data_IF_818395397986
#
_entry.id   IF_818395397986
#
_cell.length_a   1.000
_cell.length_b   1.000
_cell.length_c   1.000
_cell.angle_alpha   90.00
_cell.angle_beta   90.00
_cell.angle_gamma   90.00
#
_symmetry.space_group_name_H-M   'P 1'
#
loop_
_entity.id
_entity.type
_entity.pdbx_description
1 polymer ?
#
# COMPACT_ATOMS: atom_id res chain seq x y z
N UNK A 1 -20.43 44.76 -30.46
CA UNK A 1 -20.69 44.32 -29.06
C UNK A 1 -20.37 42.94 -29.14
N UNK A 2 -21.27 41.71 -29.60
CA UNK A 2 -21.18 40.72 -29.46
C UNK A 2 -20.13 39.85 -30.21
N UNK A 3 -19.74 40.32 -31.20
CA UNK A 3 -18.94 39.33 -31.70
C UNK A 3 -17.22 39.21 -30.80
N UNK A 4 -17.04 40.45 -30.65
CA UNK A 4 -15.98 41.09 -30.03
C UNK A 4 -16.22 40.20 -28.81
N UNK A 5 -16.92 40.30 -28.18
CA UNK A 5 -17.21 39.22 -26.18
C UNK A 5 -17.40 38.01 -26.32
N UNK A 6 -17.74 37.74 -27.80
CA UNK A 6 -17.87 35.92 -27.45
C UNK A 6 -16.22 35.28 -27.97
N UNK A 7 -15.60 36.39 -28.91
CA UNK A 7 -14.23 36.27 -29.09
C UNK A 7 -13.32 35.83 -27.91
N UNK A 8 -13.50 37.29 -26.86
CA UNK A 8 -12.84 37.33 -25.68
C UNK A 8 -13.23 36.57 -24.31
N UNK A 9 -14.27 35.90 -24.30
CA UNK A 9 -15.30 34.86 -23.57
C UNK A 9 -14.13 33.20 -23.85
N UNK A 10 -14.48 33.46 -25.38
CA UNK A 10 -13.75 32.03 -25.95
C UNK A 10 -12.36 32.06 -25.56
N UNK A 11 -11.32 32.52 -26.21
CA UNK A 11 -9.67 32.89 -25.57
C UNK A 11 -9.63 32.64 -24.27
N UNK A 12 -10.35 33.49 -23.41
CA UNK A 12 -10.21 32.88 -22.04
C UNK A 12 -10.74 31.92 -21.15
N UNK A 13 -11.67 30.97 -22.25
CA UNK A 13 -11.79 29.64 -21.52
C UNK A 13 -10.57 28.43 -21.94
N UNK A 14 -10.35 29.09 -23.26
CA UNK A 14 -9.19 28.54 -23.30
C UNK A 14 -7.78 28.46 -22.66
N UNK A 15 -7.39 29.89 -22.33
CA UNK A 15 -6.51 29.76 -21.16
C UNK A 15 -6.98 29.00 -19.74
N UNK A 16 -8.27 29.37 -19.48
CA UNK A 16 -8.30 28.43 -18.59
C UNK A 16 -7.89 26.65 -18.52
N UNK A 17 -8.32 25.84 -20.09
CA UNK A 17 -7.97 24.68 -20.01
C UNK A 17 -6.73 24.60 -20.09
N UNK A 18 -5.68 25.46 -20.14
CA UNK A 18 -4.52 25.74 -19.77
C UNK A 18 -3.44 25.68 -18.87
N UNK A 19 -4.21 26.07 -17.69
CA UNK A 19 -3.75 26.33 -16.83
C UNK A 19 -3.09 27.71 -16.22
N UNK A 20 -3.48 28.47 -17.25
CA UNK A 20 -2.47 29.87 -17.37
C UNK A 20 -3.40 30.90 -16.77
N UNK A 21 -4.20 31.17 -16.26
CA UNK A 21 -5.44 32.08 -15.27
C UNK A 21 -5.98 31.66 -14.18
N UNK A 22 -6.03 32.29 -13.39
CA UNK A 22 -6.96 31.89 -12.10
C UNK A 22 -8.30 32.93 -11.58
N UNK A 23 -8.90 32.06 -11.11
CA UNK A 23 -10.88 32.12 -10.92
C UNK A 23 -11.34 33.75 -10.86
N UNK A 24 -10.06 34.10 -9.68
CA UNK A 24 -10.49 35.83 -9.56
C UNK A 24 -10.48 36.43 -10.70
N UNK A 25 -9.48 36.23 -11.76
CA UNK A 25 -9.76 37.49 -12.49
C UNK A 25 -10.32 37.04 -13.51
N UNK A 26 -11.24 36.02 -13.52
CA UNK A 26 -12.48 35.78 -14.46
C UNK A 26 -13.71 36.69 -13.84
N UNK A 27 -13.99 36.70 -12.34
CA UNK A 27 -14.57 37.53 -11.89
C UNK A 27 -14.76 38.74 -12.19
N UNK A 28 -13.42 39.15 -11.86
CA UNK A 28 -13.44 40.88 -12.28
C UNK A 28 -13.82 41.27 -13.77
N UNK A 29 -13.42 40.17 -14.55
CA UNK A 29 -14.22 40.77 -15.99
C UNK A 29 -15.66 40.96 -16.42
N UNK A 30 -16.42 40.02 -15.29
CA UNK A 30 -17.56 39.48 -15.22
C UNK A 30 -18.40 40.61 -14.80
N UNK A 31 -17.74 40.81 -13.55
CA UNK A 31 -18.79 41.95 -12.97
C UNK A 31 -18.14 43.97 -13.55
N UNK A 32 -17.91 43.52 -15.20
CA UNK A 32 -17.63 44.89 -15.84
C UNK A 32 -19.24 45.48 -15.84
N UNK A 33 -19.56 46.88 -15.60
CA UNK A 33 -21.06 47.07 -15.67
C UNK A 33 -21.50 47.12 -17.22
N UNK A 34 -21.15 46.82 -17.98
CA UNK A 34 -21.53 46.56 -19.78
C UNK A 34 -22.39 45.45 -19.51
N UNK A 35 -22.22 44.01 -18.46
CA UNK A 35 -22.86 42.90 -18.96
C UNK A 35 -23.68 42.00 -17.96
N UNK A 36 -23.95 43.04 -17.27
CA UNK A 36 -25.02 43.15 -16.02
C UNK A 36 -26.71 42.46 -16.74
N UNK A 37 -27.23 42.43 -17.60
CA UNK A 37 -27.87 41.99 -18.51
C UNK A 37 -27.85 40.18 -19.11
N UNK A 38 -26.34 40.05 -18.93
CA UNK A 38 -25.79 38.38 -19.22
C UNK A 38 -25.37 37.98 -18.17
N UNK A 39 -26.17 38.22 -16.63
CA UNK A 39 -25.23 37.54 -15.51
C UNK A 39 -26.11 36.69 -15.12
N UNK A 40 -27.49 36.50 -15.67
CA UNK A 40 -28.05 35.28 -15.74
C UNK A 40 -27.85 33.81 -16.85
N UNK A 41 -27.27 34.39 -18.06
CA UNK A 41 -26.90 33.47 -18.86
C UNK A 41 -25.36 33.03 -18.49
N UNK A 42 -24.44 34.01 -17.80
CA UNK A 42 -23.35 33.96 -17.08
C UNK A 42 -23.57 32.79 -15.99
N UNK A 43 -24.50 33.32 -14.74
CA UNK A 43 -24.82 32.16 -13.97
C UNK A 43 -24.80 30.73 -14.10
N UNK A 44 -25.60 30.91 -15.02
CA UNK A 44 -26.15 29.78 -15.78
C UNK A 44 -25.11 28.59 -16.96
N UNK A 45 -23.88 29.11 -17.73
CA UNK A 45 -23.05 28.74 -17.89
C UNK A 45 -21.90 28.59 -17.01
N UNK A 46 -21.79 29.60 -15.73
CA UNK A 46 -20.95 28.94 -14.79
C UNK A 46 -20.93 27.99 -14.02
N UNK A 47 -22.30 27.74 -13.95
CA UNK A 47 -23.02 26.80 -12.89
C UNK A 47 -22.39 25.51 -14.02
N UNK A 48 -22.81 25.40 -15.28
CA UNK A 48 -22.54 24.38 -16.33
C UNK A 48 -21.17 24.02 -16.32
N UNK A 49 -20.32 24.89 -16.43
CA UNK A 49 -19.00 24.99 -16.65
C UNK A 49 -18.12 24.22 -15.32
N UNK A 50 -18.85 24.58 -14.23
CA UNK A 50 -18.49 24.45 -12.76
C UNK A 50 -19.16 22.72 -12.84
N UNK A 51 -20.02 22.32 -13.15
CA UNK A 51 -20.96 21.23 -12.57
C UNK A 51 -20.48 20.27 -14.21
N UNK A 52 -19.75 20.71 -14.76
CA UNK A 52 -18.80 20.39 -16.14
C UNK A 52 -17.38 19.57 -15.15
N UNK A 53 -16.75 20.37 -14.77
CA UNK A 53 -15.72 20.60 -14.36
C UNK A 53 -15.31 19.80 -13.16
N UNK A 54 -16.48 19.54 -12.66
CA UNK A 54 -16.97 18.76 -11.02
C UNK A 54 -16.81 17.56 -11.48
N UNK A 55 -17.53 17.21 -12.88
CA UNK A 55 -17.78 15.51 -13.66
C UNK A 55 -16.50 15.29 -14.31
N UNK A 56 -16.12 16.47 -15.06
CA UNK A 56 -14.59 16.29 -15.26
C UNK A 56 -13.27 15.67 -14.29
N UNK A 57 -13.48 16.04 -13.17
CA UNK A 57 -12.84 15.90 -12.51
C UNK A 57 -12.73 14.70 -12.04
N UNK A 58 -14.05 14.19 -11.63
CA UNK A 58 -14.72 12.83 -10.80
C UNK A 58 -14.24 12.26 -12.17
N UNK A 59 -14.77 11.82 -13.31
CA UNK A 59 -14.07 11.46 -14.28
C UNK A 59 -12.77 11.14 -14.85
N UNK A 60 -11.95 11.92 -14.09
CA UNK A 60 -10.59 12.12 -14.31
C UNK A 60 -9.86 11.67 -12.98
N UNK A 61 -10.53 11.86 -11.45
CA UNK A 61 -10.12 11.15 -10.53
C UNK A 61 -10.55 9.53 -10.60
N UNK A 62 -11.40 9.25 -11.17
CA UNK A 62 -12.37 7.70 -11.99
C UNK A 62 -11.85 7.27 -12.23
N UNK A 63 -10.88 7.61 -13.54
CA UNK A 63 -10.08 7.19 -14.59
C UNK A 63 -8.68 7.24 -14.29
N UNK A 64 -7.88 8.21 -12.78
CA UNK A 64 -6.94 7.99 -12.19
C UNK A 64 -6.91 6.46 -11.58
N UNK A 65 -8.20 6.23 -11.08
CA UNK A 65 -8.09 4.86 -9.89
C UNK A 65 -8.72 4.23 -10.75
N UNK A 66 -8.61 3.70 -12.11
CA UNK A 66 -9.10 2.65 -12.87
C UNK A 66 -10.29 1.70 -12.91
N UNK A 67 -11.55 2.53 -12.19
CA UNK A 67 -12.61 1.66 -11.82
C UNK A 67 -13.74 1.37 -13.21
N UNK A 68 -13.78 0.66 -14.00
CA UNK A 68 -14.38 0.07 -15.35
C UNK A 68 -15.81 1.10 -15.46
N UNK A 69 -16.08 1.28 -16.44
CA UNK A 69 -16.79 2.37 -17.13
C UNK A 69 -18.13 2.49 -16.76
N UNK A 70 -18.54 0.96 -16.60
CA UNK A 70 -20.08 0.26 -16.41
C UNK A 70 -20.47 0.55 -14.84
N UNK A 71 -19.18 0.42 -13.71
CA UNK A 71 -19.45 0.89 -12.52
C UNK A 71 -19.63 2.25 -12.09
N UNK A 72 -18.65 3.10 -13.01
CA UNK A 72 -18.71 4.51 -13.05
C UNK A 72 -20.21 4.96 -13.45
N UNK A 73 -20.82 4.84 -14.66
CA UNK A 73 -22.30 4.80 -15.16
C UNK A 73 -23.39 4.42 -13.94
N UNK A 74 -23.27 3.77 -12.93
CA UNK A 74 -24.22 3.15 -12.08
C UNK A 74 -23.60 4.43 -10.99
N UNK A 75 -22.86 4.59 -10.22
CA UNK A 75 -22.55 5.74 -9.25
C UNK A 75 -22.93 6.90 -9.70
N UNK A 76 -22.85 7.29 -11.40
CA UNK A 76 -22.89 8.48 -11.77
C UNK A 76 -24.44 8.74 -11.61
N UNK A 77 -25.14 7.65 -11.70
CA UNK A 77 -26.70 7.56 -12.19
C UNK A 77 -27.31 7.79 -10.58
N UNK A 78 -26.32 6.98 -9.63
CA UNK A 78 -26.92 7.65 -7.90
C UNK A 78 -26.67 8.57 -7.42
N UNK A 79 -25.45 9.41 -7.78
CA UNK A 79 -25.06 10.74 -7.27
C UNK A 79 -25.69 11.94 -8.08
N UNK A 80 -26.15 11.38 -9.54
CA UNK A 80 -27.35 12.70 -10.00
C UNK A 80 -28.45 12.61 -8.90
N UNK A 81 -28.85 11.98 -7.79
CA UNK A 81 -30.12 12.45 -6.74
C UNK A 81 -29.41 13.00 -5.41
N UNK A 82 -27.98 13.07 -5.27
CA UNK A 82 -27.54 13.92 -4.04
C UNK A 82 -27.19 14.78 -4.44
N UNK A 83 -27.34 16.41 -3.67
CA UNK A 83 -27.52 17.45 -3.85
C UNK A 83 -26.45 17.98 -3.19
N UNK A 84 -25.52 17.39 -2.19
CA UNK A 84 -24.30 18.60 -2.05
C UNK A 84 -22.79 17.76 -2.44
N UNK A 85 -21.61 18.09 -2.43
CA UNK A 85 -20.42 17.32 -2.24
C UNK A 85 -20.18 16.14 -1.06
N UNK A 86 -20.64 16.92 0.24
CA UNK A 86 -20.70 15.75 1.27
C UNK A 86 -21.37 14.50 0.99
N UNK A 87 -22.76 14.83 0.65
CA UNK A 87 -23.65 13.62 0.06
C UNK A 87 -22.52 12.65 -0.80
N UNK A 88 -22.00 13.37 -1.59
CA UNK A 88 -21.45 12.40 -2.67
C UNK A 88 -20.10 11.69 -1.70
N UNK A 89 -19.53 12.20 -1.18
CA UNK A 89 -18.11 12.03 -0.68
C UNK A 89 -18.72 10.92 0.70
N UNK A 90 -19.53 10.75 1.46
CA UNK A 90 -20.56 9.69 2.15
C UNK A 90 -21.25 8.64 1.29
N UNK A 91 -21.28 8.74 0.03
CA UNK A 91 -21.89 8.08 -0.73
C UNK A 91 -20.82 6.59 -1.26
N UNK A 92 -19.64 7.57 -1.50
CA UNK A 92 -18.41 7.24 -1.35
C UNK A 92 -17.69 6.34 -0.76
N UNK A 93 -17.61 6.92 0.26
CA UNK A 93 -17.37 6.25 1.67
C UNK A 93 -17.98 5.07 2.40
N UNK A 94 -19.76 5.22 2.26
CA UNK A 94 -20.20 3.88 2.31
C UNK A 94 -20.30 2.54 1.40
N UNK A 95 -19.94 3.16 0.22
CA UNK A 95 -20.08 2.07 -0.82
C UNK A 95 -17.94 1.77 -0.79
N UNK A 96 -17.47 2.24 -0.13
CA UNK A 96 -16.15 2.12 -0.45
C UNK A 96 -15.44 1.30 0.88
N UNK A 97 -16.57 1.78 1.74
CA UNK A 97 -16.16 1.13 3.73
C UNK A 97 -16.28 -0.52 3.08
N UNK A 98 -14.70 -0.58 3.67
CA UNK A 98 -13.94 -2.17 4.05
C UNK A 98 -14.79 -2.65 5.48
N UNK A 99 -15.62 -3.68 5.19
CA UNK A 99 -15.89 -4.34 6.24
C UNK A 99 -14.61 -4.81 7.02
N UNK A 100 -14.43 -4.43 7.65
CA UNK A 100 -12.86 -4.70 8.50
C UNK A 100 -13.25 -6.51 8.46
N UNK A 101 -12.34 -6.98 7.83
CA UNK A 101 -12.25 -8.55 8.00
C UNK A 101 -11.87 -8.93 9.95
N UNK A 102 -12.53 -8.78 10.30
CA UNK A 102 -11.77 -9.39 11.94
C UNK A 102 -10.65 -9.58 12.12
N UNK A 103 -9.93 -9.04 13.16
CA UNK A 103 -8.35 -9.42 13.40
C UNK A 103 -6.89 -9.06 12.51
N UNK A 104 -6.93 -8.31 13.40
CA UNK A 104 -5.20 -8.32 12.05
C UNK A 104 -5.38 -7.49 11.06
N UNK A 105 -5.19 -6.15 10.83
CA UNK A 105 -4.74 -4.77 9.71
C UNK A 105 -3.61 -5.28 9.08
N UNK A 106 -3.60 -5.71 7.86
CA UNK A 106 -2.10 -5.41 7.45
C UNK A 106 -1.83 -7.49 6.98
N UNK A 107 -1.01 -7.06 5.16
CA UNK A 107 -0.08 -8.80 5.09
C UNK A 107 0.26 -9.22 6.18
N UNK A 108 0.97 -8.61 7.49
CA UNK A 108 1.92 -9.11 8.43
C UNK A 108 2.67 -8.77 8.16
N UNK A 109 3.47 -7.10 8.14
CA UNK A 109 4.60 -7.36 7.78
C UNK A 109 5.35 -7.11 9.11
N UNK A 110 5.32 -6.92 10.19
CA UNK A 110 5.58 -7.36 11.64
C UNK A 110 6.03 -8.84 11.93
N UNK A 111 5.22 -9.57 11.72
CA UNK A 111 5.04 -10.59 11.75
C UNK A 111 6.04 -11.20 10.65
N UNK A 112 6.17 -11.17 9.82
CA UNK A 112 6.79 -11.65 8.54
C UNK A 112 8.75 -11.49 8.62
N UNK A 113 8.71 -9.91 9.29
CA UNK A 113 10.19 -9.73 9.63
C UNK A 113 10.21 -10.78 11.00
N UNK A 114 9.76 -10.88 11.73
CA UNK A 114 10.13 -11.45 13.00
C UNK A 114 9.81 -12.88 12.47
N UNK A 115 8.74 -13.51 11.29
CA UNK A 115 9.51 -14.86 11.10
C UNK A 115 10.53 -14.82 10.34
N UNK A 116 10.84 -14.18 9.05
CA UNK A 116 11.88 -13.94 8.41
C UNK A 116 13.42 -14.44 9.28
N UNK A 117 13.18 -13.10 9.92
CA UNK A 117 14.58 -13.45 10.78
C UNK A 117 14.91 -15.14 11.79
N UNK A 118 13.84 -15.29 11.99
CA UNK A 118 13.67 -16.54 12.82
C UNK A 118 13.97 -17.85 11.92
N UNK A 119 13.49 -17.69 10.61
CA UNK A 119 14.33 -18.35 9.41
C UNK A 119 15.51 -18.47 9.16
N UNK A 120 15.93 -17.42 9.06
CA UNK A 120 17.08 -17.07 8.95
C UNK A 120 18.19 -17.86 10.13
N UNK A 121 18.05 -17.74 11.25
CA UNK A 121 18.64 -18.37 12.70
C UNK A 121 18.85 -19.82 13.01
N UNK A 122 17.26 -20.33 12.61
CA UNK A 122 16.82 -21.59 12.92
C UNK A 122 16.58 -22.06 11.75
N UNK A 123 16.76 -23.47 11.68
CA UNK A 123 17.02 -24.55 10.35
C UNK A 123 15.72 -25.33 10.06
N UNK A 124 15.54 -25.61 12.07
CA UNK A 124 14.37 -26.28 11.99
C UNK A 124 13.09 -25.46 13.19
N UNK A 125 12.16 -26.47 12.81
CA UNK A 125 10.81 -25.68 13.91
C UNK A 125 11.41 -25.86 15.73
N UNK A 126 12.11 -27.47 15.57
CA UNK A 126 12.43 -28.10 16.69
C UNK A 126 13.82 -27.44 17.43
N UNK A 127 14.24 -26.75 16.87
CA UNK A 127 15.46 -25.51 17.35
C UNK A 127 15.05 -24.84 17.66
N UNK A 128 14.22 -23.81 16.99
CA UNK A 128 13.63 -22.54 17.21
C UNK A 128 12.23 -22.80 19.02
N UNK A 129 12.09 -24.22 18.72
CA UNK A 129 11.29 -24.33 20.03
C UNK A 129 12.09 -24.41 21.61
N UNK A 130 13.13 -25.08 21.35
CA UNK A 130 14.16 -24.97 22.05
C UNK A 130 15.01 -24.22 22.56
N UNK A 131 15.21 -22.79 21.84
CA UNK A 131 15.92 -21.40 21.73
C UNK A 131 14.83 -20.15 22.06
N UNK A 132 15.59 -18.97 22.70
CA UNK A 132 14.54 -18.00 22.63
C UNK A 132 14.25 -17.83 21.09
N UNK A 133 13.52 -17.80 20.62
CA UNK A 133 13.09 -16.84 19.47
C UNK A 133 13.47 -15.36 19.39
N UNK A 134 13.67 -15.14 17.98
CA UNK A 134 14.14 -13.98 17.83
C UNK A 134 13.02 -12.92 17.40
N UNK A 135 12.47 -12.08 18.76
CA UNK A 135 11.58 -10.98 18.47
C UNK A 135 12.11 -9.22 18.08
N UNK A 136 12.64 -8.70 17.45
CA UNK A 136 12.57 -8.51 16.21
C UNK A 136 11.61 -6.81 16.78
N UNK A 137 9.98 -7.25 16.39
CA UNK A 137 8.90 -5.85 16.76
C UNK A 137 7.90 -6.71 17.30
N UNK A 138 7.55 -6.22 18.35
CA UNK A 138 6.50 -7.09 19.15
C UNK A 138 5.42 -7.01 18.39
N UNK A 139 4.26 -8.27 18.67
CA UNK A 139 3.58 -8.58 18.29
C UNK A 139 2.39 -9.15 18.76
N UNK A 140 0.91 -8.69 18.52
CA UNK A 140 -0.18 -9.02 19.24
C UNK A 140 -1.32 -9.67 18.30
N UNK A 141 -1.65 -10.58 18.69
CA UNK A 141 -2.67 -11.55 17.54
C UNK A 141 -3.82 -12.42 18.45
N UNK A 142 -4.93 -12.91 17.90
CA UNK A 142 -5.33 -13.80 17.90
C UNK A 142 -5.32 -14.97 17.46
N UNK A 143 -5.30 -15.81 18.51
CA UNK A 143 -5.56 -17.46 18.48
C UNK A 143 -6.53 -17.88 19.02
N UNK A 144 -7.33 -19.06 18.67
CA UNK A 144 -8.75 -19.57 18.89
C UNK A 144 -8.27 -20.89 19.10
N UNK A 145 -8.84 -21.66 20.05
CA UNK A 145 -8.61 -23.21 20.64
C UNK A 145 -9.81 -23.68 21.24
N UNK A 146 -9.92 -24.98 21.18
CA UNK A 146 -10.94 -26.13 21.35
C UNK A 146 -12.04 -26.00 20.70
N UNK A 147 -12.80 -26.75 20.99
CA UNK A 147 -14.54 -26.74 20.14
C UNK A 147 -15.55 -25.00 20.06
N UNK A 148 -15.12 -24.78 21.09
CA UNK A 148 -16.02 -23.40 21.17
C UNK A 148 -15.21 -22.24 20.50
N UNK A 149 -14.03 -22.43 19.95
CA UNK A 149 -12.82 -21.55 19.44
C UNK A 149 -12.85 -20.37 20.62
N UNK A 150 -11.97 -20.71 21.82
CA UNK A 150 -12.10 -19.52 22.98
C UNK A 150 -10.91 -19.14 22.08
N UNK A 151 -11.05 -17.63 22.16
CA UNK A 151 -10.00 -16.40 21.64
C UNK A 151 -8.92 -16.47 22.90
N UNK A 152 -8.09 -16.56 22.70
CA UNK A 152 -6.91 -16.08 23.24
C UNK A 152 -5.73 -14.78 22.65
N UNK A 153 -5.72 -13.91 23.07
CA UNK A 153 -4.79 -12.37 22.71
C UNK A 153 -3.54 -13.13 23.18
N UNK A 154 -2.25 -13.47 22.25
CA UNK A 154 -0.88 -13.67 22.57
C UNK A 154 -0.48 -12.32 22.45
N UNK A 155 0.48 -11.80 23.14
CA UNK A 155 1.18 -11.10 23.14
C UNK A 155 2.81 -11.07 23.47
N UNK A 156 3.95 -11.07 22.30
CA UNK A 156 5.27 -11.70 22.24
C UNK A 156 5.93 -10.67 21.96
N UNK A 157 7.04 -10.59 22.70
CA UNK A 157 7.66 -8.89 22.73
C UNK A 157 7.43 -8.00 23.73
N UNK A 158 8.85 -7.34 23.82
CA UNK A 158 8.43 -5.90 24.74
C UNK A 158 7.51 -5.11 23.96
N UNK A 159 7.00 -4.12 24.95
CA UNK A 159 6.19 -2.98 24.45
C UNK A 159 6.82 -2.27 23.81
N UNK A 160 6.52 -1.65 22.75
CA UNK A 160 7.01 -0.83 21.75
C UNK A 160 5.92 0.32 21.80
N UNK A 161 6.39 1.84 21.84
CA UNK A 161 5.44 2.62 21.32
C UNK A 161 5.47 3.24 20.03
N UNK A 162 6.20 2.50 19.14
CA UNK A 162 6.18 3.19 17.73
C UNK A 162 5.13 1.43 16.61
N UNK A 163 4.50 0.71 17.88
CA UNK A 163 3.35 -0.13 17.59
C UNK A 163 2.02 -0.10 18.56
N UNK A 164 1.10 0.19 17.62
CA UNK A 164 -0.33 0.59 18.33
C UNK A 164 -1.01 -0.95 17.27
N UNK A 165 -1.74 -1.66 18.71
CA UNK A 165 -2.24 -2.66 18.83
C UNK A 165 -3.37 -2.41 19.02
N UNK A 166 -4.15 -1.26 19.41
CA UNK A 166 -5.50 -1.15 20.19
C UNK A 166 -6.60 -0.95 19.02
N UNK A 167 -6.01 -0.52 17.85
CA UNK A 167 -6.97 0.01 16.92
C UNK A 167 -6.78 -0.71 15.45
N UNK A 168 -8.04 -1.87 15.37
CA UNK A 168 -8.40 -2.79 14.67
C UNK A 168 -8.55 -2.01 13.07
N UNK A 169 -7.77 -2.24 12.24
CA UNK A 169 -7.57 -1.50 10.74
C UNK A 169 -6.85 -0.65 10.61
N UNK A 170 -6.26 -0.12 11.73
CA UNK A 170 -4.98 1.09 11.31
C UNK A 170 -3.33 0.44 11.10
N UNK A 171 -2.82 1.07 10.45
CA UNK A 171 -1.42 0.76 10.43
C UNK A 171 -1.34 0.31 11.76
N UNK A 172 -0.38 -0.62 12.43
CA UNK A 172 0.19 -1.09 13.96
C UNK A 172 1.72 0.12 14.21
N UNK A 173 2.48 -0.34 13.06
CA UNK A 173 3.72 0.62 12.76
C UNK A 173 3.12 2.11 12.51
N UNK A 174 4.10 3.07 13.20
CA UNK A 174 3.54 4.29 13.18
C UNK A 174 4.57 5.01 12.48
N UNK A 175 5.67 4.81 12.87
CA UNK A 175 6.39 5.18 11.90
C UNK A 175 7.78 4.34 11.58
N UNK A 176 8.55 4.59 10.50
CA UNK A 176 9.10 3.78 9.54
C UNK A 176 10.74 3.69 10.65
N UNK A 177 11.15 2.56 10.79
CA UNK A 177 12.17 2.53 11.52
C UNK A 177 13.36 1.31 10.92
N UNK A 178 14.48 1.32 11.22
CA UNK A 178 15.58 0.04 10.68
C UNK A 178 16.03 -0.54 12.48
N UNK A 179 16.14 -2.02 11.69
CA UNK A 179 16.79 -2.86 12.54
C UNK A 179 17.65 -3.84 11.80
N UNK A 180 18.95 -3.75 12.71
CA UNK A 180 19.80 -3.99 12.23
C UNK A 180 20.42 -6.05 13.09
N UNK A 181 20.38 -6.80 12.26
CA UNK A 181 20.48 -7.99 12.37
C UNK A 181 21.64 -8.73 11.89
N UNK A 182 22.75 -8.90 12.67
CA UNK A 182 23.49 -9.48 12.61
C UNK A 182 24.03 -11.05 12.26
N UNK A 183 23.80 -11.55 11.30
CA UNK A 183 23.43 -13.10 10.50
C UNK A 183 24.44 -13.84 10.76
N UNK A 184 25.97 -13.25 10.36
CA UNK A 184 26.94 -13.79 10.89
C UNK A 184 28.09 -12.78 10.48
N UNK A 185 29.53 -13.13 11.10
CA UNK A 185 30.66 -11.76 11.25
C UNK A 185 30.83 -11.34 9.54
N UNK A 186 29.98 -11.56 8.18
CA UNK A 186 30.30 -11.13 7.17
C UNK A 186 29.18 -10.51 6.61
N UNK A 187 27.64 -10.83 7.06
CA UNK A 187 26.73 -10.62 6.55
C UNK A 187 25.84 -9.91 7.72
N UNK A 188 25.44 -8.58 7.22
CA UNK A 188 24.51 -7.73 8.40
C UNK A 188 23.32 -7.40 7.33
N UNK A 189 22.35 -7.51 8.19
CA UNK A 189 21.04 -6.97 7.40
C UNK A 189 20.46 -6.26 7.90
N UNK A 190 20.08 -4.57 7.24
CA UNK A 190 19.27 -4.20 7.57
C UNK A 190 17.85 -3.96 7.00
N UNK A 191 16.97 -4.26 7.89
CA UNK A 191 15.77 -4.75 7.73
C UNK A 191 14.70 -3.05 7.98
N UNK A 192 14.03 -2.13 6.75
CA UNK A 192 13.06 -1.12 7.27
C UNK A 192 12.07 -1.77 7.13
N UNK A 193 11.03 -1.15 8.64
CA UNK A 193 9.66 -1.60 8.71
C UNK A 193 9.07 -0.37 9.01
N UNK A 194 7.90 -0.05 7.68
CA UNK A 194 7.05 0.83 7.10
C UNK A 194 5.89 1.22 7.50
N UNK A 195 5.54 2.04 8.34
CA UNK A 195 3.81 2.10 8.47
C UNK A 195 3.26 1.24 7.12
N UNK A 196 1.75 0.19 7.42
CA UNK A 196 0.97 0.27 6.90
C UNK A 196 0.59 0.77 5.47
N UNK A 197 0.50 0.57 4.33
CA UNK A 197 -0.35 0.98 3.41
C UNK A 197 -2.10 0.77 3.26
N UNK A 198 -2.87 1.58 3.27
CA UNK A 198 -4.09 0.79 3.25
C UNK A 198 -5.04 0.66 4.29
N UNK A 199 -4.46 2.08 5.61
CA UNK A 199 -5.11 2.31 6.57
C UNK A 199 -6.72 2.44 6.70
N UNK A 200 -7.38 2.17 7.17
CA UNK A 200 -8.69 2.46 7.38
C UNK A 200 -9.25 4.03 7.64
N UNK A 201 -8.35 5.03 8.73
CA UNK A 201 -8.43 5.86 8.64
C UNK A 201 -8.53 6.70 7.06
N UNK A 202 -8.13 6.02 6.51
CA UNK A 202 -8.44 6.86 4.62
C UNK A 202 -7.22 7.28 4.25
N UNK A 203 -7.73 7.61 2.92
CA UNK A 203 -6.59 8.12 1.75
C UNK A 203 -5.53 9.10 2.29
N UNK A 204 -6.07 10.33 3.32
CA UNK A 204 -4.99 11.32 4.14
C UNK A 204 -4.13 10.56 4.61
N UNK A 205 -4.24 9.52 6.01
CA UNK A 205 -3.40 8.78 6.46
C UNK A 205 -2.33 8.02 5.70
N UNK A 206 -2.68 7.18 4.64
CA UNK A 206 -1.49 6.94 3.87
C UNK A 206 -1.33 8.33 2.84
N UNK A 207 -1.55 8.66 2.44
CA UNK A 207 -0.59 10.15 2.17
C UNK A 207 0.83 10.38 3.02
N UNK A 208 0.23 10.61 4.34
CA UNK A 208 1.16 10.66 5.47
C UNK A 208 2.28 9.49 5.47
N UNK A 209 1.61 8.38 5.48
CA UNK A 209 2.03 7.14 5.20
C UNK A 209 3.13 7.07 4.66
N UNK A 210 2.92 7.09 3.06
CA UNK A 210 4.04 7.27 2.31
C UNK A 210 4.87 8.39 2.61
N UNK A 211 4.30 9.48 2.12
CA UNK A 211 4.83 10.93 2.75
C UNK A 211 6.59 10.71 3.67
N UNK A 212 5.87 10.25 4.91
CA UNK A 212 6.56 9.33 6.07
C UNK A 212 7.93 8.25 5.34
N UNK A 213 7.46 7.35 4.91
CA UNK A 213 8.37 6.43 4.20
C UNK A 213 9.16 7.11 2.77
N UNK A 214 9.12 7.91 2.16
CA UNK A 214 9.95 8.48 1.42
C UNK A 214 10.97 9.20 1.74
N UNK A 215 10.63 9.93 2.62
CA UNK A 215 11.26 11.05 3.59
C UNK A 215 12.37 10.21 4.55
N UNK A 216 12.30 8.73 5.14
CA UNK A 216 12.79 8.04 5.80
C UNK A 216 13.89 7.56 4.51
N UNK A 217 13.72 7.23 3.26
CA UNK A 217 14.50 6.41 2.07
C UNK A 217 15.46 7.45 1.71
N UNK A 218 14.87 8.80 1.87
CA UNK A 218 15.59 10.04 1.43
C UNK A 218 16.72 10.21 2.25
N UNK A 219 16.76 9.63 3.21
CA UNK A 219 17.78 9.69 4.31
C UNK A 219 19.09 8.42 3.85
N UNK A 220 18.74 7.59 3.53
CA UNK A 220 19.39 6.55 2.87
C UNK A 220 20.09 6.85 1.71
N UNK A 221 21.70 6.38 1.89
CA UNK A 221 22.97 6.52 0.68
C UNK A 221 22.60 5.84 -0.08
N UNK A 222 21.61 4.38 -0.18
CA UNK A 222 21.29 3.37 -1.26
C UNK A 222 20.62 2.39 -0.32
N UNK A 223 19.58 1.76 -1.39
CA UNK A 223 19.00 0.55 -0.71
C UNK A 223 19.20 -1.16 -1.25
N UNK A 224 19.27 -1.88 -1.34
CA UNK A 224 19.63 -3.44 -1.81
C UNK A 224 18.45 -3.71 -2.45
N UNK A 225 17.21 -3.62 -1.91
CA UNK A 225 15.92 -4.46 -1.88
C UNK A 225 14.79 -3.51 -1.72
N UNK A 226 13.63 -3.42 -2.24
CA UNK A 226 12.34 -3.03 -1.76
C UNK A 226 11.70 -3.87 -1.84
N UNK A 227 11.11 -4.35 -1.11
CA UNK A 227 10.22 -5.90 -0.75
C UNK A 227 8.95 -5.49 -0.80
N UNK A 228 7.56 -6.06 -1.72
CA UNK A 228 6.14 -5.63 -1.84
C UNK A 228 5.85 -6.83 -1.12
N UNK A 229 5.44 -6.70 0.28
CA UNK A 229 4.68 -8.04 1.15
C UNK A 229 3.12 -7.74 0.40
N UNK A 230 2.47 -9.31 0.26
CA UNK A 230 1.59 -9.44 -0.37
C UNK A 230 1.01 -10.75 0.07
N UNK A 231 -0.31 -10.80 0.80
CA UNK A 231 -1.51 -12.17 0.96
C UNK A 231 -1.35 -12.90 -0.70
N UNK A 232 -1.24 -13.79 -1.23
CA UNK A 232 -1.57 -14.32 -2.17
C UNK A 232 -2.99 -14.75 -2.64
N UNK A 233 -4.09 -14.75 -1.61
CA UNK A 233 -5.60 -14.59 -1.42
C UNK A 233 -6.26 -13.44 -2.25
N UNK A 234 -5.68 -12.26 -2.48
CA UNK A 234 -6.50 -11.05 -2.88
C UNK A 234 -7.24 -11.04 -3.93
N UNK A 235 -8.17 -11.34 -4.28
CA UNK A 235 -9.34 -11.54 -5.45
C UNK A 235 -9.38 -10.07 -6.14
N UNK A 236 -9.13 -8.44 -5.67
CA UNK A 236 -8.10 -7.55 -6.20
C UNK A 236 -7.35 -6.73 -5.80
N UNK A 237 -6.66 -6.06 -6.55
CA UNK A 237 -5.60 -5.54 -6.32
C UNK A 237 -6.48 -3.81 -6.04
N UNK A 238 -6.64 -3.16 -4.85
CA UNK A 238 -7.27 -2.32 -4.89
C UNK A 238 -6.10 -1.24 -5.38
N UNK A 239 -7.71 -0.49 -5.45
CA UNK A 239 -6.89 1.23 -6.31
C UNK A 239 -6.16 1.94 -5.28
N UNK A 240 -6.03 1.83 -4.29
CA UNK A 240 -5.01 2.77 -3.55
C UNK A 240 -3.60 1.78 -3.63
N UNK A 241 -3.95 0.72 -3.47
CA UNK A 241 -2.19 -0.26 -3.18
C UNK A 241 -1.47 0.05 -4.50
N UNK A 242 -2.60 -0.03 -6.03
CA UNK A 242 -1.80 0.36 -7.23
C UNK A 242 -0.96 1.99 -6.95
N UNK A 243 -2.40 2.83 -6.51
CA UNK A 243 -1.40 4.18 -6.44
C UNK A 243 -0.11 4.06 -5.21
N UNK A 244 -0.40 3.43 -4.32
CA UNK A 244 0.97 3.53 -3.76
C UNK A 244 2.22 2.86 -4.33
N UNK A 245 2.02 1.59 -4.89
CA UNK A 245 3.20 0.95 -5.11
C UNK A 245 4.00 1.68 -7.04
N UNK A 246 2.73 2.94 -7.10
CA UNK A 246 2.88 3.59 -8.84
C UNK A 246 3.75 4.71 -8.00
N UNK A 247 3.34 5.42 -6.77
CA UNK A 247 4.07 6.27 -6.13
C UNK A 247 5.58 5.98 -5.62
N UNK A 248 5.84 4.74 -5.41
CA UNK A 248 6.71 4.36 -5.09
C UNK A 248 8.07 3.86 -6.01
N UNK A 249 7.60 3.25 -7.11
CA UNK A 249 8.18 3.01 -8.62
C UNK A 249 8.43 4.17 -9.18
N UNK A 250 7.41 5.58 -9.17
CA UNK A 250 8.25 6.49 -9.78
C UNK A 250 9.09 7.23 -8.92
N UNK A 251 9.25 6.79 -8.12
CA UNK A 251 10.26 7.31 -6.62
C UNK A 251 11.71 6.76 -7.08
N UNK A 252 11.88 5.26 -6.98
CA UNK A 252 12.77 4.28 -7.48
C UNK A 252 13.44 4.72 -8.55
N UNK A 253 12.91 5.58 -9.61
CA UNK A 253 13.66 5.33 -11.22
C UNK A 253 13.62 3.95 -11.99
N UNK A 254 13.28 3.62 -13.55
CA UNK A 254 13.57 2.69 -13.83
C UNK A 254 14.93 1.86 -13.34
N UNK A 255 15.91 2.67 -13.12
CA UNK A 255 16.94 1.81 -12.49
C UNK A 255 16.74 1.08 -11.52
N UNK A 256 16.54 1.21 -10.62
CA UNK A 256 15.46 0.98 -9.18
C UNK A 256 15.22 -0.47 -9.64
N UNK A 257 14.51 -0.67 -10.74
CA UNK A 257 13.55 -1.64 -10.85
C UNK A 257 13.69 -2.73 -10.69
N UNK A 258 15.03 -3.30 -10.99
CA UNK A 258 16.04 -4.86 -10.62
C UNK A 258 15.99 -4.79 -9.15
N UNK A 259 15.87 -3.43 -8.58
CA UNK A 259 16.01 -4.10 -6.58
C UNK A 259 14.59 -4.19 -6.01
N UNK A 260 13.76 -4.19 -6.77
CA UNK A 260 12.05 -4.98 -6.50
C UNK A 260 12.06 -6.68 -6.30
N UNK A 261 11.42 -6.63 -4.80
CA UNK A 261 11.27 -8.18 -4.88
C UNK A 261 9.53 -8.23 -4.01
N UNK A 262 9.21 -9.35 -4.53
CA UNK A 262 7.80 -9.78 -4.38
C UNK A 262 7.95 -10.82 -3.01
N UNK A 263 6.78 -10.75 -1.94
CA UNK A 263 7.19 -11.23 -0.51
C UNK A 263 5.55 -11.53 -0.38
N UNK A 264 5.15 -12.69 -0.78
CA UNK A 264 3.59 -13.15 -0.77
C UNK A 264 4.00 -14.22 0.83
N UNK A 265 2.94 -13.39 1.93
CA UNK A 265 3.05 -14.55 3.11
C UNK A 265 1.79 -14.62 3.15
N UNK A 266 1.16 -16.00 4.11
CA UNK A 266 0.29 -16.66 4.40
C UNK A 266 0.31 -17.43 3.33
N UNK A 267 1.41 -17.87 2.55
CA UNK A 267 1.53 -18.84 1.49
C UNK A 267 0.42 -20.42 1.37
N UNK A 268 0.88 -20.78 2.82
CA UNK A 268 0.39 -22.28 2.55
C UNK A 268 -0.90 -22.85 1.68
N UNK A 269 -1.60 -21.59 2.02
CA UNK A 269 -3.05 -22.25 1.05
C UNK A 269 -2.95 -22.07 -0.47
N UNK A 270 -1.54 -20.91 -0.56
CA UNK A 270 -1.74 -21.30 -2.74
C UNK A 270 -0.52 -22.19 -2.74
N UNK A 271 -0.27 -23.40 -1.46
CA UNK A 271 0.75 -23.99 -1.77
C UNK A 271 1.93 -23.34 -2.18
N UNK A 272 2.30 -22.66 -1.72
CA UNK A 272 3.65 -21.85 -1.26
C UNK A 272 3.64 -20.76 -2.79
N UNK A 273 2.67 -20.30 -3.55
CA UNK A 273 2.59 -19.88 -5.20
C UNK A 273 1.83 -18.56 -5.08
N UNK A 274 2.15 -17.65 -5.56
CA UNK A 274 1.51 -15.62 -5.95
C UNK A 274 0.11 -15.95 -5.86
N UNK A 275 -0.46 -16.95 -6.03
CA UNK A 275 -1.96 -16.67 -6.06
C UNK A 275 -2.80 -16.59 -7.32
N UNK A 276 -3.61 -15.43 -6.36
CA UNK A 276 -4.77 -15.05 -7.46
C UNK A 276 -4.02 -13.73 -7.55
N UNK A 277 -2.96 -12.94 -6.33
CA UNK A 277 -2.77 -11.36 -6.28
C UNK A 277 -1.36 -11.80 -7.04
N UNK A 278 -0.66 -12.77 -7.43
CA UNK A 278 0.50 -12.83 -8.46
C UNK A 278 -0.21 -12.61 -10.02
N UNK A 279 -1.43 -13.49 -10.38
CA UNK A 279 -2.12 -13.09 -11.59
C UNK A 279 -2.32 -11.35 -11.97
N UNK A 280 -3.05 -10.93 -10.81
CA UNK A 280 -3.36 -9.54 -10.86
C UNK A 280 -2.08 -8.36 -10.92
N UNK A 281 -1.31 -8.48 -10.18
CA UNK A 281 0.19 -8.21 -10.16
C UNK A 281 0.85 -8.18 -11.25
N UNK A 282 1.06 -8.87 -11.96
CA UNK A 282 1.58 -9.46 -13.25
C UNK A 282 1.00 -8.61 -14.30
N UNK A 283 -0.38 -8.40 -14.09
CA UNK A 283 -1.49 -7.53 -15.27
C UNK A 283 -0.97 -6.60 -14.65
N UNK A 284 -0.61 -5.79 -13.82
CA UNK A 284 -0.48 -4.53 -13.61
C UNK A 284 0.99 -4.09 -14.26
N UNK A 285 2.17 -4.62 -13.27
CA UNK A 285 3.48 -4.11 -14.12
C UNK A 285 3.62 -4.31 -15.51
N UNK A 286 2.51 -4.88 -16.27
CA UNK A 286 2.39 -4.99 -17.80
C UNK A 286 2.15 -3.67 -18.28
N UNK A 287 1.43 -3.11 -17.44
CA UNK A 287 0.71 -1.75 -18.02
C UNK A 287 2.23 -0.40 -18.51
N UNK A 288 2.12 0.36 -19.77
CA UNK A 288 3.50 0.63 -19.96
C UNK A 288 4.22 1.39 -19.20
N UNK A 289 3.64 2.05 -18.00
CA UNK A 289 4.49 2.74 -16.87
C UNK A 289 5.72 1.43 -16.04
N UNK A 290 5.49 0.73 -16.37
CA UNK A 290 6.37 -0.54 -14.68
C UNK A 290 7.15 -1.70 -15.89
N UNK A 291 7.02 -1.76 -17.05
CA UNK A 291 7.07 -3.20 -17.70
C UNK A 291 8.87 -3.29 -17.65
N UNK A 292 9.56 -2.57 -16.98
CA UNK A 292 10.73 -2.80 -16.75
C UNK A 292 10.78 -3.76 -14.95
N UNK A 293 9.80 -3.98 -14.59
CA UNK A 293 9.93 -4.75 -13.11
C UNK A 293 9.91 -5.89 -13.59
N UNK A 294 10.87 -6.73 -12.61
CA UNK A 294 10.57 -8.21 -13.15
C UNK A 294 9.70 -8.87 -12.13
N UNK A 295 8.81 -10.31 -13.07
CA UNK A 295 8.35 -10.38 -11.95
C UNK A 295 7.98 -12.19 -12.25
N UNK A 296 9.07 -12.31 -11.74
CA UNK A 296 9.38 -14.08 -12.19
C UNK A 296 9.67 -14.59 -10.76
N UNK A 297 10.04 -15.77 -10.53
CA UNK A 297 10.41 -17.35 -9.63
C UNK A 297 11.93 -16.33 -8.64
N UNK A 298 12.60 -16.07 -9.65
CA UNK A 298 13.96 -15.41 -9.34
C UNK A 298 13.66 -14.13 -8.26
N UNK A 299 12.81 -13.30 -8.11
CA UNK A 299 12.55 -12.03 -7.11
C UNK A 299 10.96 -12.35 -7.02
N UNK A 300 10.35 -13.55 -6.87
CA UNK A 300 9.24 -13.45 -5.89
C UNK A 300 9.18 -14.62 -5.02
N UNK A 301 9.30 -14.32 -3.87
CA UNK A 301 9.08 -15.46 -2.87
C UNK A 301 7.88 -15.78 -1.52
N UNK A 302 7.74 -17.24 -1.35
CA UNK A 302 6.39 -17.43 -0.72
C UNK A 302 6.65 -18.18 0.12
N UNK A 303 6.56 -17.64 1.53
CA UNK A 303 6.70 -18.09 2.39
C UNK A 303 5.06 -18.25 3.76
N UNK A 304 5.35 -19.00 4.85
CA UNK A 304 3.90 -18.54 5.64
C UNK A 304 5.26 -18.22 6.84
N UNK A 305 4.19 -16.73 7.50
CA UNK A 305 4.17 -16.28 8.72
C UNK A 305 3.47 -16.85 9.94
N UNK A 306 2.81 -17.72 9.13
CA UNK A 306 1.94 -18.59 10.76
C UNK A 306 2.74 -19.40 12.02
N UNK A 307 3.94 -19.90 10.90
CA UNK A 307 4.56 -20.88 12.00
C UNK A 307 5.66 -19.80 13.14
N UNK A 308 5.56 -18.50 12.72
CA UNK A 308 5.79 -17.70 13.76
C UNK A 308 4.69 -17.50 14.95
N UNK A 309 4.08 -17.39 14.42
CA UNK A 309 2.79 -17.39 15.27
C UNK A 309 2.29 -18.32 15.97
N UNK A 310 2.53 -19.25 15.38
CA UNK A 310 2.19 -20.75 16.21
C UNK A 310 3.66 -20.66 17.41
N UNK A 311 5.01 -20.15 16.97
CA UNK A 311 6.01 -20.57 18.15
C UNK A 311 5.91 -19.62 19.03
N UNK A 312 5.45 -18.13 18.71
CA UNK A 312 4.83 -17.28 19.31
C UNK A 312 3.61 -17.65 20.39
N UNK A 313 2.74 -18.15 20.47
CA UNK A 313 1.84 -18.74 21.07
C UNK A 313 2.01 -19.67 21.57
N UNK A 314 2.93 -20.53 21.40
CA UNK A 314 3.52 -22.02 22.14
C UNK A 314 4.76 -21.26 23.52
N UNK A 315 5.06 -19.88 23.30
CA UNK A 315 6.03 -19.26 24.19
C UNK A 315 4.62 -18.88 25.42
N UNK A 316 3.47 -18.32 24.67
CA UNK A 316 2.53 -17.37 25.61
C UNK A 316 1.68 -18.97 26.51
N UNK A 317 2.30 -20.21 26.26
CA UNK A 317 1.44 -21.39 26.81
C UNK A 317 0.16 -21.95 25.95
N UNK A 318 0.09 -21.01 24.84
CA UNK A 318 -0.88 -21.76 24.24
C UNK A 318 -0.68 -23.29 23.78
N UNK A 319 -1.46 -24.44 23.69
CA UNK A 319 -1.47 -25.86 23.43
C UNK A 319 -2.50 -25.65 22.01
N UNK A 320 -1.70 -26.49 21.47
CA UNK A 320 -1.91 -26.66 20.00
C UNK A 320 -2.38 -28.44 19.79
N UNK A 321 -3.23 -28.85 19.30
CA UNK A 321 -3.61 -29.97 18.47
C UNK A 321 -2.52 -30.66 17.88
N UNK A 322 -2.13 -32.32 17.89
CA UNK A 322 -0.69 -32.17 17.31
C UNK A 322 -0.67 -32.49 16.23
N UNK A 323 -1.86 -32.01 15.14
CA UNK A 323 -1.48 -32.34 13.40
C UNK A 323 -0.89 -30.41 13.14
N UNK A 324 -1.44 -29.93 14.14
CA UNK A 324 -0.81 -28.46 13.75
C UNK A 324 -0.04 -28.52 13.98
N UNK A 325 1.32 -29.11 14.83
CA UNK A 325 2.20 -29.09 14.70
C UNK A 325 3.36 -30.03 13.63
N UNK A 326 2.37 -30.70 13.18
CA UNK A 326 3.26 -31.81 11.67
C UNK A 326 3.36 -30.32 10.66
N UNK A 327 1.99 -29.52 10.74
CA UNK A 327 1.65 -29.05 9.78
C UNK A 327 2.65 -27.80 9.68
N UNK A 328 3.25 -27.21 11.06
CA UNK A 328 3.82 -26.12 11.44
C UNK A 328 5.55 -26.35 11.20
N UNK A 329 6.06 -27.78 11.02
CA UNK A 329 6.95 -28.45 10.50
C UNK A 329 7.33 -28.62 8.95
N UNK A 330 6.82 -28.87 8.08
CA UNK A 330 6.85 -28.84 7.13
C UNK A 330 6.62 -27.09 6.58
N UNK A 331 5.67 -26.58 6.80
CA UNK A 331 5.83 -25.07 6.50
C UNK A 331 6.92 -24.30 6.84
N UNK A 332 7.30 -24.50 8.21
CA UNK A 332 8.85 -24.02 8.78
C UNK A 332 9.76 -24.02 7.79
N UNK A 333 10.28 -25.54 7.23
CA UNK A 333 11.23 -25.99 6.75
C UNK A 333 11.09 -25.49 4.93
N UNK A 334 9.69 -25.39 4.38
CA UNK A 334 9.85 -24.58 2.98
C UNK A 334 9.80 -22.83 3.46
N UNK A 335 10.01 -22.33 4.50
CA UNK A 335 9.84 -20.79 4.44
C UNK A 335 11.12 -20.40 4.95
N UNK A 336 12.06 -21.60 5.48
CA UNK A 336 13.45 -21.65 5.53
C UNK A 336 14.56 -21.27 4.63
N UNK A 337 13.96 -22.65 3.17
CA UNK A 337 14.67 -22.55 2.21
C UNK A 337 14.02 -21.62 0.94
N UNK A 338 12.58 -20.69 1.20
CA UNK A 338 12.47 -19.79 0.58
C UNK A 338 13.00 -18.51 1.11
N UNK A 339 13.20 -18.22 2.44
CA UNK A 339 13.95 -17.19 3.04
C UNK A 339 15.73 -17.24 3.01
N UNK A 340 16.11 -18.14 2.87
CA UNK A 340 17.31 -18.15 2.71
C UNK A 340 17.91 -17.37 1.15
N UNK A 341 16.67 -18.39 -0.37
CA UNK A 341 17.03 -17.75 -0.92
C UNK A 341 16.54 -16.63 -1.85
N UNK A 342 15.82 -15.86 -0.70
CA UNK A 342 15.20 -14.43 -0.58
C UNK A 342 16.80 -13.24 -0.57
N UNK A 343 17.13 -13.64 0.64
CA UNK A 343 19.09 -13.49 1.71
C UNK A 343 19.52 -13.25 0.32
N UNK A 344 20.10 -14.61 -0.32
CA UNK A 344 20.95 -15.16 -1.49
C UNK A 344 20.78 -14.29 -2.71
N UNK A 345 19.21 -14.03 -3.30
CA UNK A 345 19.04 -13.07 -3.97
C UNK A 345 19.36 -11.55 -3.84
N UNK A 346 18.92 -11.37 -2.90
CA UNK A 346 19.44 -10.01 -2.66
C UNK A 346 20.90 -9.53 -2.11
N UNK A 347 21.50 -10.63 -1.68
CA UNK A 347 23.01 -10.31 -2.17
C UNK A 347 23.96 -10.33 -3.41
N UNK A 348 23.12 -10.62 -4.43
CA UNK A 348 23.23 -10.64 -5.61
C UNK A 348 23.16 -9.03 -6.54
N UNK A 349 22.35 -8.34 -5.78
CA UNK A 349 21.62 -6.69 -6.14
C UNK A 349 22.80 -5.95 -5.86
N UNK A 350 22.86 -5.43 -7.10
CA UNK A 350 23.70 -3.90 -7.33
C UNK A 350 22.65 -3.14 -6.33
N UNK A 351 23.27 -2.36 -5.41
CA UNK A 351 23.22 -1.04 -4.57
C UNK A 351 22.41 -0.36 -5.60
N UNK A 352 21.13 0.11 -5.26
CA UNK A 352 20.28 1.51 -6.20
C UNK A 352 20.79 2.71 -4.80
N UNK A 353 21.42 3.51 -5.55
CA UNK A 353 22.30 4.64 -4.88
C UNK A 353 20.88 5.96 -5.54
N UNK A 354 20.47 6.28 -4.31
CA UNK A 354 19.07 7.16 -3.70
C UNK A 354 19.62 9.21 -4.12
N UNK A 355 21.15 9.33 -4.15
CA UNK A 355 21.58 10.18 -4.77
C UNK A 355 21.98 10.48 -6.04
N UNK A 356 22.18 9.61 -6.65
CA UNK A 356 22.85 9.51 -7.83
C UNK A 356 21.93 9.51 -9.43
N UNK A 357 20.45 9.27 -8.48
CA UNK A 357 19.53 8.81 -9.87
C UNK A 357 18.18 10.15 -10.40
N UNK A 358 18.58 11.55 -9.22
CA UNK A 358 17.61 12.55 -9.89
C UNK A 358 16.58 13.05 -9.93
N UNK A 359 15.88 11.25 -9.01
CA UNK A 359 14.06 11.39 -8.44
C UNK A 359 13.26 12.60 -8.74
N UNK A 360 12.68 12.57 -9.51
CA UNK A 360 11.56 14.27 -9.58
C UNK A 360 11.26 14.44 -8.08
N UNK A 361 11.20 13.36 -7.45
CA UNK A 361 10.81 13.62 -5.79
C UNK A 361 11.82 14.45 -5.19
N UNK A 362 12.51 14.41 -5.03
CA UNK A 362 13.64 14.52 -4.80
C UNK A 362 14.00 16.43 -5.05
N UNK A 363 13.38 16.88 -5.87
CA UNK A 363 13.69 18.25 -6.27
C UNK A 363 12.28 18.64 -5.71
N UNK A 364 11.04 18.09 -5.43
CA UNK A 364 10.34 18.86 -4.38
C UNK A 364 10.67 18.94 -2.45
N UNK A 365 11.55 18.68 -2.36
CA UNK A 365 12.02 19.18 -1.28
C UNK A 365 13.27 20.09 -0.92
#
# INVERSE_FOLDING_TARGET
MYKQFVHDSRETVIKLRQNLCESEEINKIISNQHYSSLTAAFDTLHKTVEQWWTKANLILRLNDDQIQYKEISEIVTQAARLKTLEEINAALRSNFSRTPSSGETGVGKSTFINAFVNYLIFDTLEQAEQSDPAVVIPVSFITTTGDNFDEITVKFGDVDSNENFQNQGQSVTQHCRSYIIDLNEKVRLHLIDTPGIGDTRGFDQDEINMNNILTYINQLSHINAVCLLLKPTNSKLDVFFRSCVKQLLTYLTPDGYGNIIFCFTNSRSTFYAPGNTGSLLKKMLKKDEFNGIPFEKKNTFCVDSETFRYLAARRCNVEFQDYIKVESIDSWKTSVAESARMLKFIQTLQSYHLNKYGSLRKALL
#
